data_IF_310072002584
#
_entry.id   IF_310072002584
#
_cell.length_a   1.000
_cell.length_b   1.000
_cell.length_c   1.000
_cell.angle_alpha   90.00
_cell.angle_beta   90.00
_cell.angle_gamma   90.00
#
_symmetry.space_group_name_H-M   'P 1'
#
loop_
_entity.id
_entity.type
_entity.pdbx_description
1 polymer ?
#
# COMPACT_ATOMS: atom_id res chain seq x y z
N UNK A 1 -22.38 -16.47 10.20
CA UNK A 1 -21.43 -16.14 10.17
C UNK A 1 -19.97 -17.01 10.46
N UNK A 2 -19.61 -17.29 9.38
CA UNK A 2 -17.87 -18.30 9.34
C UNK A 2 -17.40 -17.93 8.61
N UNK A 3 -16.51 -16.71 8.77
CA UNK A 3 -15.36 -16.41 8.62
C UNK A 3 -14.43 -17.87 8.11
N UNK A 4 -13.97 -17.79 6.84
CA UNK A 4 -13.02 -18.87 6.19
C UNK A 4 -11.72 -18.33 6.75
N UNK A 5 -11.56 -18.20 7.48
CA UNK A 5 -10.12 -18.14 8.63
C UNK A 5 -9.20 -19.91 7.95
N UNK A 6 -8.84 -19.61 7.10
CA UNK A 6 -7.40 -20.93 6.65
C UNK A 6 -6.74 -20.70 6.19
N UNK A 7 -5.94 -20.46 5.83
CA UNK A 7 -4.19 -20.73 5.27
C UNK A 7 -4.32 -22.26 5.24
N UNK A 8 -4.27 -22.76 3.99
CA UNK A 8 -3.89 -24.07 3.64
C UNK A 8 -2.43 -24.33 4.00
N UNK A 9 -2.65 -25.41 5.31
CA UNK A 9 -1.49 -25.57 5.97
C UNK A 9 -0.28 -25.99 4.93
N UNK A 10 0.82 -24.91 5.07
CA UNK A 10 1.98 -25.51 3.90
C UNK A 10 2.43 -26.62 4.35
N UNK A 11 2.57 -27.81 3.81
CA UNK A 11 3.12 -28.93 3.96
C UNK A 11 4.96 -28.59 4.16
N UNK A 12 5.51 -28.97 5.02
CA UNK A 12 7.46 -29.13 4.98
C UNK A 12 7.82 -29.94 3.86
N UNK A 13 7.47 -30.04 2.90
CA UNK A 13 8.14 -31.19 1.95
C UNK A 13 8.03 -30.06 0.89
N UNK A 14 8.85 -29.67 0.19
CA UNK A 14 9.26 -29.48 -1.42
C UNK A 14 9.69 -30.37 -1.44
N UNK A 15 9.01 -30.87 -2.88
CA UNK A 15 9.16 -32.04 -3.70
C UNK A 15 10.20 -31.43 -4.72
N UNK A 16 11.54 -31.79 -5.01
CA UNK A 16 12.72 -32.01 -5.81
C UNK A 16 12.21 -32.02 -7.13
N UNK A 17 11.66 -31.13 -8.13
CA UNK A 17 11.50 -30.89 -9.36
C UNK A 17 12.82 -31.33 -10.24
N UNK A 18 13.34 -32.28 -10.23
CA UNK A 18 14.59 -32.46 -11.19
C UNK A 18 13.85 -32.27 -12.95
N UNK A 19 14.24 -31.05 -13.27
CA UNK A 19 14.44 -30.96 -15.08
C UNK A 19 15.45 -29.95 -15.57
N UNK A 20 16.53 -30.93 -15.91
CA UNK A 20 17.71 -30.39 -16.55
C UNK A 20 17.08 -29.68 -17.70
N UNK A 21 17.46 -28.61 -18.45
CA UNK A 21 17.40 -28.06 -19.99
C UNK A 21 18.48 -26.98 -20.35
N UNK A 22 19.50 -27.16 -20.98
CA UNK A 22 20.59 -26.57 -21.14
C UNK A 22 19.43 -25.30 -22.27
N UNK A 23 19.86 -23.72 -21.51
CA UNK A 23 20.05 -23.02 -22.70
C UNK A 23 21.61 -22.59 -22.59
N UNK A 24 21.92 -22.25 -23.37
CA UNK A 24 23.70 -21.40 -24.03
C UNK A 24 23.55 -20.09 -23.95
N UNK A 25 24.70 -20.27 -23.47
CA UNK A 25 25.68 -18.53 -23.36
C UNK A 25 25.33 -17.62 -24.47
N UNK A 26 25.30 -16.12 -24.23
CA UNK A 26 24.63 -14.94 -24.70
C UNK A 26 25.40 -14.08 -23.94
N UNK A 27 26.34 -14.13 -23.77
CA UNK A 27 27.76 -12.93 -23.08
C UNK A 27 27.54 -12.12 -24.38
N UNK A 28 27.10 -10.64 -23.52
CA UNK A 28 26.45 -9.39 -24.28
C UNK A 28 27.32 -8.21 -23.23
N UNK A 29 28.46 -7.89 -23.01
CA UNK A 29 28.74 -6.68 -22.15
C UNK A 29 27.67 -5.34 -21.96
N UNK A 30 27.63 -5.40 -20.51
CA UNK A 30 26.92 -4.09 -20.00
C UNK A 30 27.86 -3.95 -18.87
N UNK A 31 29.20 -3.54 -18.79
CA UNK A 31 30.04 -2.96 -17.90
C UNK A 31 29.69 -1.61 -17.82
N UNK A 32 28.48 -1.32 -16.94
CA UNK A 32 28.40 -0.15 -16.03
C UNK A 32 29.28 0.12 -15.08
N UNK A 33 29.98 1.29 -14.96
CA UNK A 33 30.66 1.00 -13.76
C UNK A 33 30.14 0.98 -12.43
N UNK A 34 30.55 0.12 -11.76
CA UNK A 34 30.03 0.26 -10.29
C UNK A 34 30.95 1.00 -9.40
N UNK A 35 30.14 2.18 -8.74
CA UNK A 35 31.31 2.61 -7.93
C UNK A 35 30.97 2.02 -6.97
N UNK A 36 32.07 1.01 -6.34
CA UNK A 36 31.96 -0.09 -5.39
C UNK A 36 32.05 0.65 -4.25
N UNK A 37 30.80 0.71 -3.20
CA UNK A 37 30.37 1.16 -1.71
C UNK A 37 31.30 -0.02 -1.04
N UNK A 38 32.31 0.87 -0.19
CA UNK A 38 32.66 0.20 0.06
C UNK A 38 31.96 -0.72 1.55
N UNK A 39 31.90 -1.91 1.21
CA UNK A 39 31.35 -2.60 2.42
C UNK A 39 32.09 -2.57 3.77
N UNK A 40 31.38 -1.97 4.70
CA UNK A 40 32.33 -1.54 6.32
C UNK A 40 32.45 -2.78 6.66
N UNK A 41 33.78 -2.95 7.50
CA UNK A 41 34.53 -4.48 8.29
C UNK A 41 33.62 -4.93 9.05
N UNK A 42 33.64 -6.60 8.76
CA UNK A 42 32.95 -7.04 9.18
C UNK A 42 31.02 -7.30 9.16
N UNK A 43 30.73 -6.65 7.67
CA UNK A 43 29.59 -6.87 7.13
C UNK A 43 29.74 -7.30 5.54
N UNK A 44 29.12 -8.27 4.64
CA UNK A 44 28.72 -8.64 3.74
C UNK A 44 27.39 -8.55 3.04
N UNK A 45 27.97 -8.02 1.95
CA UNK A 45 26.32 -8.03 0.72
C UNK A 45 25.77 -9.17 0.22
N UNK A 46 24.67 -9.41 0.64
CA UNK A 46 23.75 -10.40 0.10
C UNK A 46 22.90 -10.20 -0.93
N UNK A 47 23.04 -10.92 -2.03
CA UNK A 47 21.96 -10.45 -3.00
C UNK A 47 20.39 -11.17 -2.85
N UNK A 48 19.42 -11.03 -2.40
CA UNK A 48 18.47 -11.45 -2.16
C UNK A 48 17.79 -11.11 -3.38
N UNK A 49 16.93 -12.07 -3.74
CA UNK A 49 16.00 -12.48 -4.92
C UNK A 49 14.47 -11.90 -4.47
N UNK A 50 13.87 -10.92 -5.16
CA UNK A 50 12.49 -10.25 -5.12
C UNK A 50 11.63 -10.89 -5.49
N UNK A 51 10.59 -11.25 -4.98
CA UNK A 51 9.44 -12.14 -5.56
C UNK A 51 9.05 -11.85 -6.95
N UNK A 52 7.84 -12.65 -7.75
CA UNK A 52 7.42 -12.32 -8.91
C UNK A 52 6.53 -11.02 -8.84
N UNK A 53 7.15 -10.22 -8.73
CA UNK A 53 6.15 -8.67 -8.71
C UNK A 53 5.54 -8.10 -9.98
N UNK A 54 6.20 -8.64 -11.29
CA UNK A 54 5.36 -8.41 -12.45
C UNK A 54 5.36 -9.30 -13.04
N UNK A 55 4.42 -10.30 -12.34
CA UNK A 55 3.61 -11.86 -13.06
C UNK A 55 2.13 -11.61 -12.49
N UNK A 56 1.65 -13.33 -13.13
CA UNK A 56 0.01 -13.15 -13.20
C UNK A 56 -0.28 -11.69 -13.97
N UNK A 57 -1.20 -11.68 -12.74
CA UNK A 57 -2.61 -10.31 -12.61
C UNK A 57 -1.63 -9.09 -12.44
N UNK A 58 -0.17 -8.87 -12.61
CA UNK A 58 0.36 -7.69 -12.57
C UNK A 58 1.41 -7.80 -13.49
N UNK A 59 1.12 -8.42 -14.62
CA UNK A 59 2.35 -8.94 -15.58
C UNK A 59 2.44 -7.55 -16.31
N UNK A 60 1.04 -6.98 -16.57
CA UNK A 60 0.51 -5.63 -17.38
C UNK A 60 1.30 -4.95 -16.60
N UNK A 61 1.58 -2.97 -17.11
CA UNK A 61 2.06 -2.24 -16.29
C UNK A 61 0.06 -1.47 -15.96
N UNK A 62 0.95 -0.36 -14.68
CA UNK A 62 -0.61 0.29 -14.38
C UNK A 62 -0.96 1.47 -15.62
N UNK A 63 -2.02 1.00 -15.52
CA UNK A 63 -2.26 2.01 -16.52
C UNK A 63 -2.39 3.73 -15.90
N UNK A 64 -2.39 4.35 -16.40
CA UNK A 64 -2.09 5.72 -15.52
C UNK A 64 -3.42 6.57 -16.32
N UNK A 65 -3.70 7.46 -15.44
CA UNK A 65 -4.72 8.42 -15.40
C UNK A 65 -3.86 9.45 -16.33
N UNK A 66 -4.66 10.08 -17.56
CA UNK A 66 -4.42 11.19 -18.75
C UNK A 66 -3.63 12.59 -18.29
N UNK A 67 -4.72 12.40 -16.96
CA UNK A 67 -4.06 14.32 -15.68
C UNK A 67 -2.78 14.24 -16.04
N UNK A 68 -2.33 13.26 -15.31
CA UNK A 68 -0.80 12.92 -14.70
C UNK A 68 0.09 14.17 -14.84
N UNK A 69 0.17 14.55 -16.51
CA UNK A 69 1.12 15.44 -17.05
C UNK A 69 0.53 16.95 -17.07
N UNK A 70 -1.05 17.01 -16.62
CA UNK A 70 -1.55 18.18 -16.65
C UNK A 70 -0.90 19.16 -15.04
N UNK A 71 -1.16 20.27 -14.91
CA UNK A 71 -1.42 20.93 -13.57
C UNK A 71 -1.83 20.54 -12.62
N UNK A 72 -2.47 19.51 -12.50
CA UNK A 72 -3.31 19.20 -11.72
C UNK A 72 -2.52 18.45 -10.47
N UNK A 73 -1.54 17.88 -10.79
CA UNK A 73 -0.47 16.98 -9.91
C UNK A 73 0.28 18.27 -9.65
N UNK A 74 0.54 19.23 -9.92
CA UNK A 74 1.40 20.58 -9.42
C UNK A 74 0.92 21.32 -8.45
N UNK A 75 -0.32 21.66 -9.28
CA UNK A 75 -1.70 22.31 -7.88
C UNK A 75 -1.73 21.38 -7.00
N UNK A 76 -2.11 19.62 -6.25
CA UNK A 76 -1.65 19.06 -5.35
C UNK A 76 -0.76 19.35 -4.55
N UNK A 77 0.31 19.61 -5.09
CA UNK A 77 1.61 19.85 -4.32
C UNK A 77 1.77 21.20 -3.86
N UNK A 78 1.61 21.91 -4.28
CA UNK A 78 2.23 23.47 -4.11
C UNK A 78 0.76 23.64 -2.89
N UNK A 79 -0.73 23.49 -3.39
CA UNK A 79 -1.41 23.36 -2.23
C UNK A 79 -1.31 22.79 -0.88
N UNK A 80 -0.89 21.48 -0.87
CA UNK A 80 -0.08 20.73 0.37
C UNK A 80 1.01 21.57 0.68
N UNK A 81 1.94 22.20 -0.19
CA UNK A 81 3.02 22.89 0.37
C UNK A 81 2.70 24.32 1.27
N UNK A 82 1.88 24.90 0.92
CA UNK A 82 1.34 25.91 1.81
C UNK A 82 0.49 25.60 3.12
N UNK A 83 -0.64 24.80 2.66
CA UNK A 83 -0.99 24.06 3.94
C UNK A 83 -0.26 23.72 5.24
N UNK A 84 0.88 22.67 4.49
CA UNK A 84 2.26 22.31 5.76
C UNK A 84 2.80 22.92 6.22
N UNK A 85 2.62 24.30 5.13
CA UNK A 85 4.45 25.34 5.74
C UNK A 85 5.80 24.89 5.32
N UNK A 86 5.77 23.80 4.45
CA UNK A 86 6.89 23.40 3.71
C UNK A 86 7.77 24.41 3.27
N UNK A 87 9.46 24.44 4.08
CA UNK A 87 10.17 24.87 3.01
C UNK A 87 10.83 24.29 1.66
N UNK A 88 11.77 24.52 1.09
CA UNK A 88 12.43 24.31 -0.50
C UNK A 88 12.30 23.37 0.05
N UNK A 89 13.62 21.97 0.94
CA UNK A 89 13.65 20.99 1.35
C UNK A 89 12.40 19.44 1.34
N UNK A 90 11.57 20.51 2.21
CA UNK A 90 9.95 19.56 2.05
C UNK A 90 9.12 19.48 1.16
N UNK A 91 9.44 20.58 0.34
CA UNK A 91 8.55 20.58 -1.07
C UNK A 91 9.22 19.76 -2.21
N UNK A 92 10.82 19.54 -1.85
CA UNK A 92 11.51 19.03 -2.72
C UNK A 92 11.10 17.52 -2.43
N UNK A 93 10.84 17.34 -1.08
CA UNK A 93 11.01 15.67 -0.99
C UNK A 93 9.37 15.64 -1.42
N UNK A 94 8.70 15.91 -1.00
CA UNK A 94 6.97 16.08 -1.49
C UNK A 94 7.43 15.46 -3.09
N UNK A 95 7.39 16.84 -3.70
CA UNK A 95 7.37 16.23 -5.40
C UNK A 95 8.46 14.76 -5.69
N UNK A 96 9.50 14.18 -4.97
CA UNK A 96 10.07 13.22 -4.66
C UNK A 96 9.61 12.13 -5.18
N UNK A 97 8.83 11.79 -3.76
CA UNK A 97 7.88 11.04 -3.42
C UNK A 97 6.58 10.51 -4.21
N UNK A 98 6.79 11.80 -5.55
CA UNK A 98 5.31 11.20 -6.71
C UNK A 98 4.10 10.61 -6.42
N UNK A 99 3.48 11.45 -5.21
CA UNK A 99 2.10 10.99 -5.09
C UNK A 99 1.08 11.31 -6.30
N UNK A 100 1.36 12.03 -7.26
CA UNK A 100 0.38 11.99 -8.00
C UNK A 100 0.72 10.86 -9.10
N UNK A 101 1.45 10.09 -9.33
CA UNK A 101 1.73 8.94 -10.02
C UNK A 101 1.06 8.05 -9.42
N UNK A 102 0.79 8.07 -7.85
CA UNK A 102 0.40 6.66 -7.07
C UNK A 102 -1.37 6.77 -7.09
N UNK A 103 -1.50 8.53 -7.62
CA UNK A 103 -2.83 8.51 -7.60
C UNK A 103 -3.35 7.97 -9.47
N UNK A 104 -2.82 8.35 -10.01
CA UNK A 104 -2.93 8.17 -11.67
C UNK A 104 -2.78 6.93 -12.03
N UNK A 105 -2.34 5.66 -11.07
CA UNK A 105 -2.27 4.52 -10.93
C UNK A 105 -3.82 3.74 -10.30
N UNK A 106 -4.16 4.89 -9.12
CA UNK A 106 -5.33 4.16 -8.25
C UNK A 106 -6.32 4.44 -9.02
N UNK A 107 -7.13 5.40 -9.96
CA UNK A 107 -7.99 5.32 -10.67
C UNK A 107 -7.92 6.28 -12.02
N UNK A 108 -7.20 5.29 -12.79
CA UNK A 108 -6.93 5.85 -14.03
C UNK A 108 -8.02 6.58 -15.24
N UNK A 109 -9.39 6.02 -14.89
CA UNK A 109 -10.29 6.08 -15.90
C UNK A 109 -11.21 7.61 -15.18
N UNK A 110 -10.82 8.15 -13.84
CA UNK A 110 -11.35 9.40 -13.39
C UNK A 110 -11.19 10.55 -14.01
N UNK A 111 -12.36 11.88 -13.78
CA UNK A 111 -11.90 12.84 -14.37
C UNK A 111 -10.91 14.04 -13.34
N UNK A 112 -10.70 15.04 -14.41
CA UNK A 112 -9.80 15.95 -13.93
C UNK A 112 -10.31 16.03 -12.22
N UNK A 113 -11.46 16.13 -12.10
CA UNK A 113 -11.57 16.40 -10.46
C UNK A 113 -11.32 15.39 -9.34
N UNK A 114 -12.00 14.25 -9.61
CA UNK A 114 -11.34 12.78 -8.99
C UNK A 114 -10.05 12.40 -9.17
N UNK A 115 -9.14 12.79 -10.37
CA UNK A 115 -7.85 12.57 -9.91
C UNK A 115 -6.97 13.76 -9.10
N UNK A 116 -7.83 14.86 -9.15
CA UNK A 116 -7.43 15.70 -8.14
C UNK A 116 -7.44 16.02 -6.19
N UNK A 117 -8.86 15.18 -6.21
CA UNK A 117 -9.16 14.27 -4.85
C UNK A 117 -7.75 13.14 -4.79
N UNK A 118 -8.11 12.50 -5.89
CA UNK A 118 -6.92 11.74 -5.10
C UNK A 118 -5.25 11.56 -5.05
N UNK A 119 -5.10 12.80 -5.86
CA UNK A 119 -3.73 13.59 -5.63
C UNK A 119 -3.80 13.92 -4.18
N UNK A 120 -4.78 14.81 -3.77
CA UNK A 120 -4.72 15.32 -2.51
C UNK A 120 -4.87 13.67 -1.22
N UNK A 121 -5.67 13.22 -1.48
CA UNK A 121 -5.29 12.19 -0.86
C UNK A 121 -4.27 11.53 -0.36
N UNK A 122 -3.75 11.11 -1.74
CA UNK A 122 -2.42 10.24 -1.72
C UNK A 122 -1.32 11.03 -0.50
N UNK A 123 -1.31 12.42 -1.05
CA UNK A 123 -0.13 13.73 -0.28
C UNK A 123 -1.03 13.39 0.82
N UNK A 124 -1.89 13.76 1.76
CA UNK A 124 -2.74 13.64 3.49
C UNK A 124 -2.24 12.11 3.81
N UNK A 125 -2.82 11.20 2.99
CA UNK A 125 -2.39 9.71 3.91
C UNK A 125 -0.66 9.74 4.41
N UNK A 126 0.46 10.16 3.59
CA UNK A 126 1.25 9.71 3.46
C UNK A 126 1.93 10.97 5.08
N UNK A 127 1.34 11.78 4.69
CA UNK A 127 1.56 12.76 6.16
C UNK A 127 0.79 12.33 7.63
N UNK A 128 -0.04 12.10 6.90
CA UNK A 128 -1.02 11.12 8.09
C UNK A 128 -0.21 10.26 8.93
N UNK A 129 -0.17 9.20 8.41
CA UNK A 129 1.03 8.20 8.71
C UNK A 129 1.67 8.25 9.20
N UNK A 130 2.75 9.70 8.30
CA UNK A 130 4.17 9.77 9.17
C UNK A 130 4.16 10.61 10.32
N UNK A 131 2.66 10.67 11.36
CA UNK A 131 2.51 11.26 13.07
C UNK A 131 2.32 9.98 13.70
N UNK A 132 2.38 8.61 13.16
CA UNK A 132 2.31 7.32 13.76
C UNK A 132 3.54 6.68 13.35
N UNK A 133 4.47 6.60 12.39
CA UNK A 133 5.43 5.90 12.13
C UNK A 133 6.69 6.49 12.76
N UNK A 134 7.16 7.72 12.39
CA UNK A 134 8.47 8.74 12.37
C UNK A 134 8.05 9.52 13.10
N UNK A 135 6.30 9.84 13.78
CA UNK A 135 6.51 11.15 14.50
C UNK A 135 6.22 11.06 15.67
N UNK A 136 5.65 11.97 16.28
CA UNK A 136 5.30 12.09 18.00
C UNK A 136 4.37 10.98 18.15
N UNK A 137 3.62 10.58 17.73
CA UNK A 137 2.59 9.50 18.01
C UNK A 137 3.30 8.13 18.24
N UNK A 138 4.36 8.02 17.63
CA UNK A 138 5.00 6.69 17.31
C UNK A 138 4.36 5.76 18.47
N UNK A 139 5.33 5.80 19.31
CA UNK A 139 5.08 5.12 20.93
C UNK A 139 4.01 5.81 22.04
N UNK A 140 3.27 6.97 21.75
CA UNK A 140 1.95 7.25 22.96
C UNK A 140 0.78 6.48 22.03
N UNK A 141 0.12 5.81 22.44
CA UNK A 141 -0.89 5.07 22.18
C UNK A 141 -2.44 6.11 22.37
N UNK A 142 -2.21 6.61 23.85
CA UNK A 142 -3.14 7.73 24.34
C UNK A 142 -3.41 8.88 23.33
N UNK A 143 -2.19 9.29 23.32
CA UNK A 143 -2.12 10.45 22.00
C UNK A 143 -2.46 9.61 20.80
N UNK A 144 -1.71 8.76 19.89
CA UNK A 144 -2.53 8.59 18.43
C UNK A 144 -3.87 8.34 18.57
N UNK A 145 -4.49 7.58 19.98
CA UNK A 145 -5.86 7.31 19.60
C UNK A 145 -7.06 8.46 19.91
N UNK A 146 -6.65 9.93 20.44
CA UNK A 146 -6.99 10.98 20.59
C UNK A 146 -6.78 11.67 19.08
N UNK A 147 -6.00 11.32 18.63
CA UNK A 147 -5.72 11.92 16.89
C UNK A 147 -6.49 11.10 16.03
N UNK A 148 -6.54 10.34 16.31
CA UNK A 148 -7.53 9.37 15.48
C UNK A 148 -9.03 9.74 15.37
N UNK A 149 -9.54 9.95 16.81
CA UNK A 149 -10.40 10.19 17.03
C UNK A 149 -10.75 11.70 16.18
N UNK A 150 -10.09 12.53 16.94
CA UNK A 150 -10.32 13.68 15.77
C UNK A 150 -10.65 14.05 14.71
N UNK A 151 -9.54 12.78 13.92
CA UNK A 151 -10.05 12.54 12.67
C UNK A 151 -11.33 11.95 12.31
N UNK A 152 -11.81 10.60 13.18
CA UNK A 152 -12.99 10.65 12.72
C UNK A 152 -14.18 11.83 12.74
N UNK A 153 -13.66 12.31 13.65
CA UNK A 153 -14.50 13.54 13.83
C UNK A 153 -15.35 14.97 12.59
N UNK A 154 -13.99 14.40 11.92
CA UNK A 154 -14.09 15.52 10.50
C UNK A 154 -15.44 15.21 9.52
N UNK A 155 -15.69 13.92 9.72
CA UNK A 155 -16.74 12.99 8.87
C UNK A 155 -17.75 14.20 9.23
N UNK A 156 -17.71 14.63 10.60
CA UNK A 156 -19.41 15.36 10.82
C UNK A 156 -19.68 16.40 10.38
N UNK A 157 -20.94 16.63 9.68
CA UNK A 157 -21.57 17.70 9.40
C UNK A 157 -21.32 19.02 9.89
N UNK A 158 -21.22 19.00 11.35
CA UNK A 158 -21.38 19.95 12.48
C UNK A 158 -20.14 20.66 12.89
N UNK A 159 -18.91 19.56 12.14
CA UNK A 159 -17.54 19.97 12.84
C UNK A 159 -17.13 21.10 12.11
N UNK A 160 -16.70 21.95 13.05
CA UNK A 160 -16.55 23.28 12.76
C UNK A 160 -14.58 23.33 12.23
N UNK A 161 -14.86 24.53 11.58
CA UNK A 161 -13.33 24.52 10.47
C UNK A 161 -11.93 24.43 11.50
N UNK A 162 -11.15 23.49 10.93
CA UNK A 162 -10.02 23.24 11.57
C UNK A 162 -8.60 24.65 11.12
N UNK A 163 -8.49 25.12 12.31
CA UNK A 163 -7.47 26.05 12.18
C UNK A 163 -6.52 25.90 11.41
N UNK A 164 -5.98 26.49 10.26
CA UNK A 164 -4.95 26.23 9.65
C UNK A 164 -3.62 26.31 10.41
N UNK A 165 -3.29 26.71 10.98
CA UNK A 165 -1.83 27.20 12.41
C UNK A 165 -1.82 26.08 13.03
N UNK A 166 -2.44 25.30 13.52
CA UNK A 166 -2.33 24.35 14.64
C UNK A 166 -2.29 22.99 14.00
N UNK A 167 -3.43 22.68 13.00
CA UNK A 167 -3.36 21.42 12.43
C UNK A 167 -3.52 21.34 11.50
N UNK A 168 -2.38 20.93 10.78
CA UNK A 168 -2.24 21.28 9.13
C UNK A 168 -2.87 19.89 8.30
N UNK A 169 -2.77 18.94 8.97
CA UNK A 169 -2.96 17.66 8.48
C UNK A 169 -4.57 17.43 8.31
N UNK A 170 -4.95 17.62 9.39
CA UNK A 170 -6.39 17.71 9.68
C UNK A 170 -7.30 18.49 8.82
N UNK A 171 -6.68 20.02 8.98
CA UNK A 171 -7.15 20.81 8.07
C UNK A 171 -7.07 20.19 6.13
N UNK A 172 -6.43 19.50 5.83
CA UNK A 172 -6.10 19.16 4.68
C UNK A 172 -7.20 17.86 4.53
N UNK A 173 -7.29 16.91 5.46
CA UNK A 173 -8.22 16.33 5.51
C UNK A 173 -9.54 16.83 5.33
N UNK A 174 -9.93 17.90 6.40
CA UNK A 174 -11.41 18.32 6.20
C UNK A 174 -11.32 18.88 4.91
N UNK A 175 -10.51 19.37 4.16
CA UNK A 175 -10.94 20.12 2.90
C UNK A 175 -10.88 19.14 1.77
N UNK A 176 -10.43 18.06 1.92
CA UNK A 176 -10.36 16.47 1.23
C UNK A 176 -11.63 15.96 1.42
N UNK A 177 -12.00 15.99 2.80
CA UNK A 177 -13.39 15.24 2.94
C UNK A 177 -14.41 15.84 2.30
N UNK A 178 -14.83 17.27 2.40
CA UNK A 178 -15.42 18.04 1.80
C UNK A 178 -15.60 18.05 0.11
N UNK A 179 -14.45 17.45 -0.79
CA UNK A 179 -14.73 17.55 -2.16
C UNK A 179 -15.33 16.03 -2.35
N UNK A 180 -14.46 15.15 -1.23
CA UNK A 180 -15.35 13.22 -1.58
C UNK A 180 -16.91 13.71 -1.35
N UNK A 181 -17.43 14.31 -0.57
CA UNK A 181 -18.40 14.49 0.24
C UNK A 181 -19.60 15.18 -0.73
N UNK A 182 -19.01 16.23 -1.61
CA UNK A 182 -19.34 16.83 -3.17
C UNK A 182 -19.67 15.69 -4.20
N UNK A 183 -18.96 14.90 -4.20
CA UNK A 183 -18.89 13.75 -5.25
C UNK A 183 -19.87 12.53 -5.04
N UNK A 184 -20.08 12.17 -3.52
CA UNK A 184 -20.57 11.18 -2.93
C UNK A 184 -22.05 10.50 -2.78
N UNK A 185 -22.73 9.64 -2.60
CA UNK A 185 -24.25 9.33 -2.59
C UNK A 185 -24.11 9.61 -0.98
N UNK A 186 -24.97 9.61 -0.13
CA UNK A 186 -25.26 8.80 1.08
C UNK A 186 -24.38 7.90 1.63
N UNK A 187 -24.62 6.77 0.70
CA UNK A 187 -24.20 5.11 0.65
C UNK A 187 -22.90 5.56 0.70
N UNK A 188 -21.89 5.90 -0.24
CA UNK A 188 -20.87 6.00 -0.60
C UNK A 188 -20.25 6.42 0.28
N UNK A 189 -20.58 7.94 1.03
CA UNK A 189 -20.36 8.47 2.29
C UNK A 189 -20.26 7.49 3.42
N UNK A 190 -20.80 6.44 3.73
CA UNK A 190 -20.95 5.73 4.96
C UNK A 190 -19.84 4.35 4.67
N UNK A 191 -19.83 3.89 3.36
CA UNK A 191 -18.78 2.81 2.89
C UNK A 191 -17.48 3.65 3.66
N UNK A 192 -16.94 4.82 2.66
CA UNK A 192 -15.91 5.44 3.15
C UNK A 192 -15.79 5.99 4.49
N UNK A 193 -16.72 6.53 5.01
CA UNK A 193 -16.38 6.71 7.14
C UNK A 193 -16.44 5.23 7.28
N UNK A 194 -17.00 4.30 7.05
CA UNK A 194 -16.51 2.89 7.56
C UNK A 194 -15.02 1.90 7.42
N UNK A 195 -14.61 2.22 6.05
CA UNK A 195 -13.05 2.09 5.82
C UNK A 195 -12.29 2.86 6.61
N UNK A 196 -12.45 4.04 6.38
CA UNK A 196 -11.46 5.01 7.55
C UNK A 196 -11.68 4.69 8.84
N UNK A 197 -12.35 4.27 9.48
CA UNK A 197 -12.68 3.66 10.75
C UNK A 197 -11.79 2.30 10.92
N UNK A 198 -11.81 1.62 10.29
CA UNK A 198 -10.81 0.44 10.07
C UNK A 198 -9.64 0.69 9.76
N UNK A 199 -9.46 1.39 8.55
CA UNK A 199 -7.85 1.64 9.12
C UNK A 199 -6.91 2.47 9.97
N UNK A 200 -8.40 3.82 10.71
CA UNK A 200 -7.59 4.50 11.72
C UNK A 200 -7.08 3.24 12.76
N UNK A 201 -8.73 2.20 13.34
CA UNK A 201 -8.41 1.16 14.02
C UNK A 201 -6.57 -0.03 14.06
N UNK A 202 -6.98 0.32 12.64
CA UNK A 202 -5.37 -0.57 12.12
C UNK A 202 -3.93 0.38 12.62
N UNK A 203 -4.16 1.51 12.18
CA UNK A 203 -2.87 2.44 12.68
C UNK A 203 -2.41 2.21 14.47
N UNK A 204 -3.98 2.38 14.74
CA UNK A 204 -3.74 2.13 16.56
C UNK A 204 -3.34 0.89 17.11
N UNK A 205 -3.69 -0.26 16.25
CA UNK A 205 -3.13 -1.41 16.40
C UNK A 205 -1.64 -1.68 16.26
N UNK A 206 -1.25 -0.58 15.12
CA UNK A 206 -0.08 -1.18 14.91
C UNK A 206 1.02 0.05 15.89
N UNK A 207 0.35 1.05 16.40
CA UNK A 207 1.19 1.82 17.30
C UNK A 207 0.89 1.32 18.42
N UNK A 208 0.17 0.37 19.65
CA UNK A 208 0.37 -0.45 20.48
C UNK A 208 1.29 -1.47 20.14
N UNK A 209 1.43 -2.30 19.30
CA UNK A 209 2.25 -2.96 18.79
C UNK A 209 3.67 -2.18 18.72
N UNK A 210 3.60 -1.06 18.52
CA UNK A 210 5.38 -1.30 18.39
C UNK A 210 6.06 -0.33 19.72
N UNK A 211 4.83 0.42 20.52
CA UNK A 211 4.67 0.35 21.50
C UNK A 211 5.18 -1.04 22.89
N UNK A 212 4.57 -1.50 22.48
CA UNK A 212 4.44 -3.12 23.17
C UNK A 212 6.18 -3.46 22.48
N UNK A 213 6.59 -3.52 21.65
CA UNK A 213 7.96 -4.03 21.73
C UNK A 213 8.93 -3.34 22.10
N UNK A 214 8.80 -1.59 22.51
CA UNK A 214 9.46 -0.87 22.74
C UNK A 214 9.59 -1.24 24.63
N UNK A 215 8.86 -2.18 25.36
CA UNK A 215 8.71 -2.68 26.33
C UNK A 215 8.97 -3.87 26.42
N UNK A 216 9.74 -4.88 25.35
CA UNK A 216 10.33 -5.43 25.36
C UNK A 216 9.85 -6.69 25.04
N UNK A 217 8.01 -6.74 24.82
CA UNK A 217 7.32 -7.54 24.40
C UNK A 217 7.44 -8.16 23.07
N UNK A 218 7.84 -8.70 22.03
CA UNK A 218 8.23 -8.93 20.69
C UNK A 218 6.85 -10.57 20.21
N UNK A 219 6.07 -10.56 21.29
CA UNK A 219 5.42 -11.84 20.84
C UNK A 219 4.15 -11.34 19.48
N UNK A 220 4.48 -10.48 18.85
CA UNK A 220 3.58 -10.31 17.30
C UNK A 220 3.56 -11.33 16.20
N UNK A 221 2.93 -12.24 16.54
CA UNK A 221 2.72 -13.26 15.42
C UNK A 221 2.33 -12.40 14.18
N UNK A 222 2.86 -12.91 12.90
CA UNK A 222 2.97 -13.35 11.43
C UNK A 222 0.92 -12.87 11.37
N UNK A 223 0.12 -13.69 11.88
CA UNK A 223 -1.27 -13.74 12.04
C UNK A 223 -1.86 -12.36 12.72
N UNK A 224 -1.43 -12.19 13.75
CA UNK A 224 -1.61 -11.10 14.38
C UNK A 224 -1.48 -9.31 13.43
N UNK A 225 -0.07 -9.34 12.92
CA UNK A 225 0.65 -8.84 12.29
C UNK A 225 -0.54 -8.48 10.45
N UNK A 226 -0.48 -9.69 10.20
CA UNK A 226 -1.67 -9.87 9.15
C UNK A 226 -2.89 -9.14 9.29
N UNK A 227 -3.73 -9.69 9.95
CA UNK A 227 -4.63 -8.64 10.25
C UNK A 227 -4.73 -6.89 10.52
N UNK A 228 -4.06 -7.02 11.63
CA UNK A 228 -3.85 -5.66 12.08
C UNK A 228 -3.59 -4.63 10.83
N UNK A 229 -2.29 -5.32 9.74
CA UNK A 229 -1.47 -4.52 8.57
C UNK A 229 -2.69 -4.20 7.61
N UNK A 230 -3.35 -5.56 7.38
CA UNK A 230 -4.71 -5.45 6.32
C UNK A 230 -5.55 -4.04 6.42
N UNK A 231 -5.35 -3.63 7.78
CA UNK A 231 -6.67 -2.06 7.98
C UNK A 231 -5.33 -1.11 7.95
N UNK A 232 -4.32 -1.21 8.49
CA UNK A 232 -3.46 -0.35 8.11
C UNK A 232 -2.66 0.11 7.42
N UNK A 233 -2.61 -0.89 6.07
CA UNK A 233 -2.20 -0.12 4.61
C UNK A 233 -3.18 1.10 3.97
N UNK A 234 -4.03 1.50 4.54
CA UNK A 234 -4.81 2.73 3.84
C UNK A 234 -5.27 2.00 2.61
N UNK A 235 -5.24 1.08 2.03
CA UNK A 235 -6.07 0.81 0.67
C UNK A 235 -7.47 1.00 1.18
N UNK A 236 -8.36 0.02 2.08
CA UNK A 236 -9.77 0.41 1.93
C UNK A 236 -10.81 1.43 1.55
N UNK A 237 -10.20 2.71 2.42
CA UNK A 237 -10.33 4.21 1.77
C UNK A 237 -10.17 4.34 0.32
N UNK A 238 -9.23 4.05 0.02
CA UNK A 238 -9.25 4.00 -1.55
C UNK A 238 -9.99 3.13 -2.11
N UNK A 239 -10.65 2.35 -1.74
CA UNK A 239 -11.23 1.35 -3.04
C UNK A 239 -12.96 1.69 -2.83
N UNK A 240 -12.73 2.47 -1.34
CA UNK A 240 -14.64 2.86 -1.14
C UNK A 240 -14.56 4.20 -2.16
N UNK A 241 -13.32 5.12 -2.42
CA UNK A 241 -13.59 5.97 -3.43
C UNK A 241 -13.84 5.85 -5.02
N UNK A 242 -13.56 4.52 -5.38
CA UNK A 242 -13.82 4.33 -6.42
C UNK A 242 -15.13 4.61 -6.55
N UNK A 243 -16.07 4.07 -5.86
CA UNK A 243 -17.68 4.41 -6.08
C UNK A 243 -17.86 5.91 -7.06
N UNK A 244 -17.83 6.57 -5.80
CA UNK A 244 -18.54 7.78 -6.20
C UNK A 244 -17.36 8.46 -7.30
N UNK A 245 -15.89 8.09 -7.62
CA UNK A 245 -14.90 8.34 -8.46
C UNK A 245 -15.65 7.69 -10.33
N UNK A 246 -15.86 6.84 -10.11
CA UNK A 246 -16.45 5.73 -11.26
C UNK A 246 -18.05 6.31 -11.14
N UNK A 247 -18.29 7.10 -10.35
CA UNK A 247 -19.87 6.76 -10.55
C UNK A 247 -20.84 5.81 -10.47
N UNK A 248 -20.57 4.55 -9.80
CA UNK A 248 -20.59 3.28 -9.15
C UNK A 248 -21.57 3.52 -8.85
N UNK A 249 -22.75 2.46 -8.91
CA UNK A 249 -24.61 2.52 -8.21
C UNK A 249 -24.72 0.93 -8.25
N UNK A 250 -24.35 0.14 -7.03
CA UNK A 250 -24.75 -0.46 -6.96
C UNK A 250 -25.78 -1.25 -5.99
N UNK A 251 -26.43 -2.08 -5.68
CA UNK A 251 -27.31 -2.19 -4.41
C UNK A 251 -27.05 -2.85 -3.27
N UNK A 252 -27.23 -2.75 -2.10
CA UNK A 252 -26.45 -2.96 -1.25
C UNK A 252 -25.84 -4.60 -0.99
N UNK A 253 -26.80 -5.25 -1.47
CA UNK A 253 -26.22 -6.43 -1.25
C UNK A 253 -25.39 -7.54 -2.51
N UNK A 254 -25.07 -6.22 -3.47
CA UNK A 254 -24.10 -6.83 -4.28
C UNK A 254 -22.34 -6.15 -3.67
N UNK A 255 -22.37 -4.93 -3.03
CA UNK A 255 -21.71 -4.99 -1.98
C UNK A 255 -21.07 -5.58 -1.02
N UNK A 256 -22.00 -6.05 -0.45
CA UNK A 256 -21.54 -7.19 0.61
C UNK A 256 -21.71 -8.53 0.00
N UNK A 257 -21.47 -8.90 -1.18
CA UNK A 257 -21.44 -10.13 -1.63
C UNK A 257 -20.03 -10.83 -1.28
N UNK A 258 -19.71 -11.80 -0.92
CA UNK A 258 -18.10 -12.18 -0.35
C UNK A 258 -17.26 -12.08 -1.61
N UNK A 259 -17.71 -12.66 -2.53
CA UNK A 259 -16.36 -12.64 -3.78
C UNK A 259 -16.22 -11.18 -3.79
N UNK A 260 -17.02 -9.91 -3.92
CA UNK A 260 -16.50 -8.53 -3.42
C UNK A 260 -15.18 -8.71 -2.84
N UNK A 261 -15.97 -9.04 -1.81
CA UNK A 261 -15.57 -8.64 -0.81
C UNK A 261 -13.97 -9.16 -0.52
N UNK A 262 -13.59 -10.53 -1.09
CA UNK A 262 -12.49 -11.53 -1.51
C UNK A 262 -11.86 -10.82 -2.55
N UNK A 263 -11.97 -10.07 -3.35
CA UNK A 263 -11.01 -9.06 -4.33
C UNK A 263 -10.72 -7.99 -3.73
N UNK A 264 -11.87 -7.46 -3.15
CA UNK A 264 -10.87 -6.51 -2.41
C UNK A 264 -10.36 -6.44 -1.11
N UNK A 265 -10.07 -7.60 -0.59
CA UNK A 265 -8.98 -8.18 0.98
C UNK A 265 -7.66 -8.75 -0.30
N UNK A 266 -7.83 -9.28 -1.60
CA UNK A 266 -6.73 -9.59 -2.48
C UNK A 266 -6.00 -8.72 -2.69
N UNK A 267 -6.79 -7.11 -3.02
CA UNK A 267 -5.33 -6.25 -3.88
C UNK A 267 -5.48 -5.73 -2.37
N UNK A 268 -5.89 -5.76 -1.39
CA UNK A 268 -5.28 -4.93 -0.15
C UNK A 268 -3.77 -5.72 0.15
N UNK A 269 -4.09 -7.46 0.16
CA UNK A 269 -3.08 -8.13 0.34
C UNK A 269 -2.12 -7.85 -0.21
N UNK A 270 -2.01 -7.50 -1.75
CA UNK A 270 -0.90 -7.48 -2.69
C UNK A 270 -0.35 -6.10 -2.30
N UNK A 271 -1.22 -5.17 -2.33
CA UNK A 271 -0.77 -3.88 -2.02
C UNK A 271 0.38 -3.56 -0.74
N UNK A 272 -0.51 -4.14 0.49
CA UNK A 272 0.72 -4.37 1.75
C UNK A 272 2.06 -4.95 1.54
N UNK A 273 1.80 -6.30 0.94
CA UNK A 273 2.89 -6.74 0.88
C UNK A 273 3.98 -6.18 0.12
N UNK A 274 3.76 -5.97 -1.35
CA UNK A 274 4.70 -5.04 -2.18
C UNK A 274 5.07 -3.71 -1.31
N UNK A 275 4.67 -2.98 -0.50
CA UNK A 275 4.98 -1.93 0.00
C UNK A 275 6.20 -2.94 1.45
N UNK A 276 5.28 -3.71 2.12
CA UNK A 276 6.69 -4.62 2.79
C UNK A 276 7.64 -4.96 2.48
N UNK A 277 7.80 -5.60 1.23
CA UNK A 277 9.04 -6.49 0.17
C UNK A 277 9.62 -5.52 -0.24
N UNK A 278 9.39 -4.41 -0.74
CA UNK A 278 10.30 -3.26 -1.35
C UNK A 278 10.92 -2.43 -0.22
N UNK A 279 10.06 -1.98 0.82
CA UNK A 279 10.13 -0.88 1.57
C UNK A 279 11.31 -1.60 2.84
N UNK A 280 11.29 -3.09 2.86
CA UNK A 280 12.07 -3.79 4.35
C UNK A 280 13.90 -3.04 4.02
N UNK A 281 14.45 -2.79 2.83
CA UNK A 281 15.93 -2.72 2.95
C UNK A 281 15.69 -1.10 3.63
N UNK A 282 14.79 -0.50 3.69
CA UNK A 282 14.91 1.19 4.24
C UNK A 282 14.37 0.76 5.74
N UNK A 283 13.10 0.21 5.96
CA UNK A 283 12.83 0.15 7.35
C UNK A 283 14.05 -0.90 8.21
N UNK A 284 14.58 -1.59 7.80
CA UNK A 284 15.42 -2.50 8.52
C UNK A 284 16.60 -1.67 8.70
N UNK A 285 17.22 -0.52 8.59
CA UNK A 285 18.12 0.22 9.21
C UNK A 285 17.61 1.33 9.85
N UNK A 286 16.23 1.35 9.85
CA UNK A 286 15.61 2.09 11.20
C UNK A 286 14.64 1.63 12.10
N UNK A 287 14.91 0.08 12.17
CA UNK A 287 14.70 -0.78 13.48
C UNK A 287 13.31 -0.71 13.58
N UNK A 288 12.69 -0.32 12.52
CA UNK A 288 11.20 -0.78 12.27
C UNK A 288 10.63 -2.12 12.47
N UNK A 289 10.10 -2.68 13.39
CA UNK A 289 9.47 -3.82 14.21
C UNK A 289 7.96 -4.41 13.02
N UNK A 290 7.41 -3.68 12.28
CA UNK A 290 6.05 -3.63 11.72
C UNK A 290 6.54 -4.35 10.65
N UNK A 291 7.24 -4.99 9.91
CA UNK A 291 7.05 -5.50 8.47
C UNK A 291 7.34 -6.64 8.32
N UNK A 292 6.32 -7.27 7.75
CA UNK A 292 6.46 -9.09 7.15
C UNK A 292 7.72 -9.73 7.13
N UNK A 293 8.19 -9.42 6.51
CA UNK A 293 9.95 -10.03 6.48
C UNK A 293 10.64 -9.79 8.11
N UNK A 294 10.64 -8.78 8.63
CA UNK A 294 11.11 -8.69 9.58
C UNK A 294 10.16 -10.00 10.34
N UNK A 295 9.01 -9.56 10.98
CA UNK A 295 8.53 -10.90 11.81
C UNK A 295 8.74 -12.18 11.13
N UNK A 296 8.72 -12.49 9.54
CA UNK A 296 8.63 -14.09 9.79
C UNK A 296 10.53 -14.15 10.07
N UNK A 297 11.35 -13.48 9.97
CA UNK A 297 12.95 -13.96 10.26
C UNK A 297 12.69 -14.20 11.73
N UNK A 298 12.04 -13.28 12.82
CA UNK A 298 11.82 -13.83 13.98
C UNK A 298 11.12 -14.85 14.31
N UNK A 299 9.92 -15.01 14.10
CA UNK A 299 8.84 -15.65 14.66
C UNK A 299 9.42 -16.99 13.80
N UNK A 300 9.90 -17.19 12.37
CA UNK A 300 9.61 -18.47 12.21
C UNK A 300 11.49 -18.92 12.22
N UNK A 301 12.22 -17.98 12.47
CA UNK A 301 13.73 -18.26 12.21
C UNK A 301 14.24 -18.76 10.48
N UNK A 302 13.08 -17.63 9.59
CA UNK A 302 14.12 -17.49 8.20
C UNK A 302 15.13 -16.88 7.81
N UNK A 303 15.72 -17.06 7.12
CA UNK A 303 16.75 -16.38 6.57
C UNK A 303 15.97 -15.33 5.69
N UNK A 304 16.69 -14.22 5.21
CA UNK A 304 16.41 -13.12 4.37
C UNK A 304 15.68 -13.76 2.94
N UNK A 305 16.51 -14.40 2.34
CA UNK A 305 16.14 -15.16 1.26
C UNK A 305 14.71 -15.99 1.50
N UNK A 306 14.58 -16.91 2.47
CA UNK A 306 13.24 -17.84 2.72
C UNK A 306 12.04 -16.68 2.81
N UNK A 307 12.45 -15.47 4.19
CA UNK A 307 11.38 -14.70 4.19
C UNK A 307 10.80 -14.14 2.94
N UNK A 308 11.35 -14.09 1.78
CA UNK A 308 11.20 -13.02 0.81
C UNK A 308 10.60 -14.60 -0.38
N UNK A 309 10.79 -15.63 -0.08
CA UNK A 309 10.65 -17.02 -1.38
C UNK A 309 9.24 -17.06 -0.22
N UNK A 310 8.76 -17.04 0.79
CA UNK A 310 7.56 -17.19 1.46
C UNK A 310 6.64 -16.00 0.96
N UNK A 311 6.99 -14.82 1.22
CA UNK A 311 6.28 -13.45 0.28
C UNK A 311 5.75 -14.42 -1.22
N UNK A 312 6.99 -14.57 -1.98
CA UNK A 312 6.68 -14.78 -2.99
C UNK A 312 5.32 -16.17 -3.41
N UNK A 313 5.36 -16.68 -2.51
CA UNK A 313 4.32 -18.07 -2.32
C UNK A 313 3.11 -17.28 -1.88
N UNK A 314 3.10 -16.31 -0.73
CA UNK A 314 2.07 -15.84 -0.70
C UNK A 314 1.35 -14.65 -1.93
N UNK A 315 1.78 -14.21 -2.59
CA UNK A 315 1.20 -13.73 -3.53
C UNK A 315 1.15 -14.20 -4.66
N UNK A 316 1.49 -15.53 -4.78
CA UNK A 316 1.15 -16.72 -5.99
C UNK A 316 -0.75 -17.72 -5.53
N UNK A 317 -0.70 -17.29 -3.92
CA UNK A 317 -2.00 -17.59 -3.63
C UNK A 317 -2.86 -16.26 -3.83
N UNK A 318 -2.61 -14.86 -3.57
CA UNK A 318 -3.59 -13.96 -4.15
C UNK A 318 -4.00 -13.98 -5.62
N UNK A 319 -3.11 -14.26 -6.35
CA UNK A 319 -3.60 -14.73 -7.79
C UNK A 319 -4.86 -15.27 -8.20
N UNK A 320 -4.05 -16.38 -7.17
CA UNK A 320 -5.31 -17.59 -6.93
C UNK A 320 -6.63 -17.17 -6.25
N UNK A 321 -6.47 -16.54 -5.40
CA UNK A 321 -7.83 -16.08 -4.59
C UNK A 321 -8.82 -14.92 -5.57
N UNK A 322 -8.16 -13.76 -6.21
CA UNK A 322 -8.29 -12.91 -6.87
C UNK A 322 -9.20 -14.17 -8.20
N UNK A 323 -8.81 -14.55 -9.26
CA UNK A 323 -9.51 -15.45 -10.12
C UNK A 323 -10.66 -16.36 -9.58
N UNK A 324 -10.30 -16.75 -8.44
CA UNK A 324 -11.87 -17.79 -7.86
C UNK A 324 -12.84 -16.99 -7.54
N UNK A 325 -12.47 -15.56 -6.80
CA UNK A 325 -13.16 -14.23 -6.67
C UNK A 325 -13.96 -13.75 -8.18
N UNK A 326 -13.05 -14.25 -8.70
CA UNK A 326 -13.73 -13.10 -10.70
C UNK A 326 -14.75 -14.67 -10.74
N UNK A 327 -14.49 -15.74 -11.10
CA UNK A 327 -15.28 -17.09 -11.06
C UNK A 327 -16.25 -17.11 -10.69
N UNK A 328 -16.72 -16.80 -8.97
CA UNK A 328 -17.42 -17.36 -8.36
C UNK A 328 -18.67 -16.18 -8.12
N UNK A 329 -18.34 -15.05 -9.19
CA UNK A 329 -19.15 -13.69 -9.15
C UNK A 329 -20.68 -14.43 -10.03
N UNK A 330 -21.82 -14.25 -9.33
CA UNK A 330 -23.15 -14.63 -9.93
C UNK A 330 -23.19 -13.46 -11.04
N UNK A 331 -24.37 -14.04 -11.82
CA UNK A 331 -24.85 -12.97 -12.75
C UNK A 331 -25.64 -11.94 -11.96
N UNK A 332 -25.79 -10.51 -11.71
CA UNK A 332 -26.92 -9.44 -11.41
C UNK A 332 -27.48 -8.40 -11.82
N UNK A 333 -27.63 -9.19 -13.41
CA UNK A 333 -27.91 -8.23 -14.94
C UNK A 333 -26.73 -7.70 -15.38
N UNK A 334 -27.00 -7.57 -16.65
CA UNK A 334 -25.81 -7.18 -17.79
C UNK A 334 -25.67 -5.39 -17.13
N UNK A 335 -26.68 -4.58 -16.07
CA UNK A 335 -26.19 -3.16 -16.06
C UNK A 335 -25.02 -2.95 -14.53
N UNK A 336 -25.49 -4.04 -14.13
CA UNK A 336 -25.18 -4.33 -12.35
C UNK A 336 -23.60 -5.01 -12.83
N UNK A 337 -23.46 -5.91 -13.93
CA UNK A 337 -22.20 -6.49 -13.86
C UNK A 337 -21.32 -6.02 -14.56
N UNK A 338 -21.97 -5.22 -15.27
CA UNK A 338 -20.62 -4.08 -16.24
C UNK A 338 -20.14 -3.06 -14.89
N UNK A 339 -20.79 -2.99 -14.11
CA UNK A 339 -20.75 -1.80 -13.11
C UNK A 339 -19.59 -2.33 -11.74
N UNK A 340 -19.84 -3.73 -11.56
CA UNK A 340 -19.04 -4.83 -10.97
C UNK A 340 -17.37 -4.73 -11.64
N UNK A 341 -17.38 -5.32 -12.65
CA UNK A 341 -16.47 -5.47 -13.67
C UNK A 341 -15.59 -4.05 -13.50
N UNK A 342 -16.08 -2.95 -13.72
CA UNK A 342 -15.57 -1.68 -13.58
C UNK A 342 -14.94 -1.28 -12.25
N UNK A 343 -15.93 -1.89 -11.11
CA UNK A 343 -15.14 -1.78 -9.73
C UNK A 343 -14.05 -2.46 -9.56
N UNK A 344 -14.03 -3.82 -10.22
CA UNK A 344 -13.17 -4.81 -10.20
C UNK A 344 -11.83 -4.53 -10.11
N UNK A 345 -11.84 -3.99 -11.78
CA UNK A 345 -10.74 -3.62 -12.32
C UNK A 345 -10.01 -2.26 -11.74
N UNK A 346 -10.70 -1.45 -11.49
CA UNK A 346 -10.46 -0.31 -10.48
C UNK A 346 -9.35 -0.59 -9.18
N UNK A 347 -9.96 -1.67 -8.48
CA UNK A 347 -9.64 -2.17 -7.14
C UNK A 347 -7.95 -2.78 -7.71
N UNK A 348 -7.91 -3.71 -8.79
CA UNK A 348 -7.30 -4.07 -9.35
C UNK A 348 -5.86 -3.40 -9.45
N UNK A 349 -6.52 -2.02 -10.82
CA UNK A 349 -5.19 -0.77 -10.81
C UNK A 349 -4.59 -0.30 -9.62
N UNK A 350 -5.48 -0.59 -8.43
CA UNK A 350 -4.90 0.47 -6.89
C UNK A 350 -3.34 -0.66 -7.11
N UNK A 351 -3.44 -1.79 -7.08
CA UNK A 351 -2.56 -2.83 -7.14
C UNK A 351 -1.56 -2.80 -7.42
N UNK A 352 -1.72 -2.50 -8.91
CA UNK A 352 -0.59 -2.34 -10.06
C UNK A 352 0.22 -0.92 -9.89
N UNK A 353 -0.70 0.26 -9.09
CA UNK A 353 -0.57 1.59 -9.45
C UNK A 353 0.38 1.44 -8.06
N UNK A 354 -0.19 0.61 -6.88
CA UNK A 354 0.96 0.75 -5.90
C UNK A 354 2.50 0.57 -6.38
N UNK A 355 2.91 -0.96 -6.67
CA UNK A 355 3.65 -1.60 -7.08
C UNK A 355 4.52 -0.93 -8.40
N UNK A 356 3.69 0.04 -9.56
CA UNK A 356 4.53 0.89 -10.37
C UNK A 356 4.93 1.90 -9.78
N UNK A 357 4.36 2.57 -8.52
CA UNK A 357 4.70 3.60 -8.11
C UNK A 357 5.84 3.37 -7.13
N UNK A 358 6.07 2.33 -6.42
CA UNK A 358 7.00 2.15 -5.43
C UNK A 358 8.31 2.00 -6.02
N UNK A 359 8.32 1.32 -7.57
CA UNK A 359 9.80 1.16 -8.28
C UNK A 359 9.89 2.87 -8.50
N UNK A 360 8.81 3.90 -8.91
CA UNK A 360 8.76 5.47 -10.08
C UNK A 360 9.13 6.09 -8.86
N UNK A 361 8.46 6.03 -7.03
CA UNK A 361 8.72 7.10 -7.03
C UNK A 361 10.24 7.46 -5.91
N UNK A 362 10.80 6.51 -5.98
CA UNK A 362 12.35 6.01 -5.45
C UNK A 362 12.26 6.54 -3.78
N UNK A 363 11.03 6.07 -3.29
CA UNK A 363 10.59 6.33 -1.77
C UNK A 363 11.37 5.16 -1.08
N UNK A 364 11.54 3.79 -1.79
CA UNK A 364 11.76 2.93 -1.44
C UNK A 364 13.41 2.21 -1.58
N UNK A 365 13.37 2.38 -2.99
CA UNK A 365 14.79 1.78 -3.56
C UNK A 365 15.88 2.99 -3.96
N UNK A 366 15.41 4.35 -3.89
CA UNK A 366 16.21 5.39 -4.29
C UNK A 366 17.40 5.13 -5.63
N UNK A 367 18.18 5.26 -5.93
CA UNK A 367 18.74 5.10 -7.07
C UNK A 367 18.85 3.82 -8.00
N UNK A 368 18.79 2.74 -6.72
CA UNK A 368 18.67 1.48 -7.15
C UNK A 368 17.48 0.97 -8.24
N UNK A 369 16.29 1.93 -7.90
CA UNK A 369 14.96 1.52 -8.15
C UNK A 369 14.77 0.82 -9.96
N UNK A 370 15.91 1.27 -10.47
CA UNK A 370 15.78 1.15 -11.95
C UNK A 370 16.48 -0.53 -12.22
N UNK A 371 17.67 -0.74 -11.42
CA UNK A 371 18.45 -1.93 -11.49
C UNK A 371 17.76 -2.95 -10.97
N UNK A 372 17.07 -2.74 -9.61
CA UNK A 372 16.27 -3.80 -8.79
C UNK A 372 14.81 -4.32 -9.84
N UNK A 373 14.45 -3.19 -10.71
CA UNK A 373 13.43 -3.56 -11.42
C UNK A 373 13.85 -4.38 -12.65
N UNK A 374 14.65 -3.98 -13.12
CA UNK A 374 15.61 -4.84 -14.23
C UNK A 374 15.85 -6.33 -14.01
N UNK A 375 16.80 -6.59 -12.63
CA UNK A 375 16.97 -7.63 -12.46
C UNK A 375 16.54 -9.05 -11.35
N UNK A 376 15.30 -8.03 -10.44
CA UNK A 376 14.17 -8.41 -9.59
C UNK A 376 14.64 -8.91 -8.49
N UNK A 377 16.30 -8.08 -8.32
CA UNK A 377 17.24 -8.54 -7.20
C UNK A 377 17.29 -7.09 -6.25
N UNK A 378 17.74 -7.86 -5.04
CA UNK A 378 18.00 -6.47 -4.10
C UNK A 378 19.57 -6.49 -3.39
N UNK A 379 20.19 -5.85 -3.35
CA UNK A 379 21.42 -5.72 -2.44
C UNK A 379 21.14 -5.59 -0.76
N UNK A 380 21.40 -6.41 -0.06
CA UNK A 380 21.70 -5.65 1.53
C UNK A 380 22.87 -5.99 2.12
N UNK A 381 23.02 -4.70 3.40
CA UNK A 381 24.30 -5.21 3.82
C UNK A 381 23.91 -5.77 5.38
N UNK A 382 24.38 -6.71 5.49
CA UNK A 382 24.27 -7.44 6.77
C UNK A 382 25.61 -7.94 7.63
N UNK A 383 25.64 -8.52 8.55
CA UNK A 383 26.59 -8.71 9.32
C UNK A 383 27.23 -10.31 9.01
N UNK A 384 28.61 -10.25 9.17
CA UNK A 384 29.12 -11.23 8.73
C UNK A 384 28.98 -12.44 9.57
#
# INVERSE_FOLDING_TARGET
MTTVNGFLPLSKKVPELTRRDTLTSGTGLLNGNKKTTEVPRGKKVVTIKLPGLYTGLLAQPARLNPFLKSDISRQAEEWSREIMGLNEKGYARLRGAQFPLLAAGFAPDTDANGFRILCDWMIWVFYFDDLFDDGELRNDPMAARREINAHLALHSDDHPDVSPKERPVRLLYQTLWRKIKAISTKGAQQRYIQSMRHYFEGIALQVDSVYWHSQGYTATTFDMYWRGRTHSAGSRPCQALLEPLYKITLPDHVWDHPMIKEAEDTATHLIMFYNDVLSYRKEASELVPHNSIHILQRERGYSLQEAYDFANQLIKQMFQRWYWAQQCLPSWGEEIDIQVQKYLQGVLDQAKGNLDWSFGSRRYLGKDSEAARATMTLDFVVDE
#
